data_IF_750389751288
#
_entry.id   IF_750389751288
#
_cell.length_a   1.000
_cell.length_b   1.000
_cell.length_c   1.000
_cell.angle_alpha   90.00
_cell.angle_beta   90.00
_cell.angle_gamma   90.00
#
_symmetry.space_group_name_H-M   'P 1'
#
loop_
_entity.id
_entity.type
_entity.pdbx_description
1 polymer ?
#
# COMPACT_ATOMS: atom_id res chain seq x y z
N UNK A 1 1.37 -42.27 -34.37
CA UNK A 1 0.88 -41.29 -33.59
C UNK A 1 1.76 -40.05 -33.05
N UNK A 2 2.46 -39.56 -33.63
CA UNK A 2 3.64 -38.01 -33.47
C UNK A 2 2.95 -37.63 -32.01
N UNK A 3 3.45 -37.63 -31.07
CA UNK A 3 2.62 -36.77 -30.01
C UNK A 3 3.81 -35.49 -29.96
N UNK A 4 3.67 -34.54 -30.46
CA UNK A 4 4.02 -32.74 -30.68
C UNK A 4 3.90 -32.51 -29.00
N UNK A 5 4.71 -33.06 -28.29
CA UNK A 5 5.45 -31.91 -26.99
C UNK A 5 5.33 -30.75 -27.70
N UNK A 6 4.56 -29.70 -27.50
CA UNK A 6 4.19 -28.22 -27.22
C UNK A 6 5.57 -28.25 -26.30
N UNK A 7 6.63 -28.09 -25.91
CA UNK A 7 7.82 -27.61 -25.53
C UNK A 7 7.88 -26.26 -25.58
N UNK A 8 6.58 -25.71 -24.95
CA UNK A 8 7.02 -24.14 -25.13
C UNK A 8 7.94 -23.75 -23.84
N UNK A 9 8.64 -23.36 -23.56
CA UNK A 9 9.43 -22.39 -22.28
C UNK A 9 8.76 -21.94 -21.71
N UNK A 10 8.24 -22.40 -20.58
CA UNK A 10 7.47 -21.87 -19.48
C UNK A 10 8.64 -21.65 -18.69
N UNK A 11 9.10 -20.20 -18.74
CA UNK A 11 10.44 -19.85 -17.98
C UNK A 11 10.07 -18.43 -17.62
N UNK A 12 9.78 -18.18 -16.60
CA UNK A 12 9.45 -16.81 -16.39
C UNK A 12 10.42 -15.64 -16.78
N UNK A 13 9.99 -14.43 -17.64
CA UNK A 13 11.39 -13.58 -17.87
C UNK A 13 11.34 -12.79 -16.85
N UNK A 14 10.71 -12.05 -15.77
CA UNK A 14 11.17 -11.67 -14.67
C UNK A 14 10.82 -12.02 -13.11
N UNK A 15 11.56 -11.91 -12.40
CA UNK A 15 11.77 -11.78 -10.99
C UNK A 15 10.67 -11.40 -10.56
N UNK A 16 9.72 -11.13 -9.23
CA UNK A 16 9.14 -10.27 -8.24
C UNK A 16 9.89 -9.46 -7.63
N UNK A 17 11.27 -9.51 -7.31
CA UNK A 17 12.20 -8.96 -6.71
C UNK A 17 13.41 -8.41 -7.73
N UNK A 18 12.61 -7.56 -8.27
CA UNK A 18 13.47 -6.33 -9.41
C UNK A 18 14.53 -5.28 -8.52
N UNK A 19 14.66 -4.88 -7.24
CA UNK A 19 14.94 -3.45 -7.29
C UNK A 19 14.77 -3.67 -5.36
N UNK A 20 15.94 -3.32 -4.55
CA UNK A 20 15.92 -3.01 -2.96
C UNK A 20 16.04 -1.30 -3.12
N UNK A 21 14.80 -0.42 -2.06
CA UNK A 21 16.26 0.79 -1.99
C UNK A 21 16.11 1.31 -0.41
N UNK A 22 16.76 2.16 -0.26
CA UNK A 22 17.34 3.01 0.88
C UNK A 22 16.29 4.13 0.78
N UNK A 23 15.27 4.15 1.40
CA UNK A 23 14.71 6.00 1.64
C UNK A 23 15.09 6.70 2.99
N UNK A 24 15.50 7.98 2.98
CA UNK A 24 15.47 8.89 3.90
C UNK A 24 14.34 8.61 5.45
N UNK A 25 13.36 8.66 4.56
CA UNK A 25 12.07 8.24 5.32
C UNK A 25 11.68 6.74 6.18
N UNK A 26 12.60 5.86 5.79
CA UNK A 26 12.59 4.84 6.70
C UNK A 26 13.80 4.59 7.77
N UNK A 27 14.49 5.83 7.96
CA UNK A 27 15.79 5.82 9.17
C UNK A 27 15.89 7.35 9.72
N UNK A 28 14.78 8.39 9.18
CA UNK A 28 14.85 8.95 10.21
C UNK A 28 13.55 9.46 10.38
N UNK A 29 13.31 9.42 11.99
CA UNK A 29 11.97 9.93 12.76
C UNK A 29 11.43 11.06 12.71
N UNK A 30 10.35 11.32 12.71
CA UNK A 30 9.00 10.45 12.84
C UNK A 30 8.93 9.78 11.25
N UNK A 31 8.91 8.63 11.24
CA UNK A 31 8.79 7.95 10.33
C UNK A 31 7.81 7.87 9.20
N UNK A 32 8.02 7.82 8.40
CA UNK A 32 7.31 8.56 6.74
C UNK A 32 6.28 7.11 6.36
N UNK A 33 5.23 7.86 5.82
CA UNK A 33 4.17 6.51 5.14
C UNK A 33 4.56 5.85 4.03
N UNK A 34 5.47 6.86 3.52
CA UNK A 34 5.95 6.86 2.02
C UNK A 34 7.05 5.94 2.31
N UNK A 35 8.09 6.26 3.02
CA UNK A 35 9.24 5.31 3.47
C UNK A 35 8.97 3.75 3.88
N UNK A 36 8.24 3.68 4.78
CA UNK A 36 8.06 2.82 5.26
C UNK A 36 7.24 1.81 4.56
N UNK A 37 6.16 1.79 3.49
CA UNK A 37 5.46 1.80 2.80
C UNK A 37 6.27 0.85 1.45
N UNK A 38 7.17 1.74 1.46
CA UNK A 38 8.39 0.82 -0.16
C UNK A 38 8.96 -0.20 0.76
N UNK A 39 9.74 -0.21 2.45
CA UNK A 39 9.88 -1.31 2.88
C UNK A 39 8.97 -2.32 3.03
N UNK A 40 7.99 -2.12 3.13
CA UNK A 40 6.84 -3.31 3.22
C UNK A 40 6.57 -3.83 2.35
N UNK A 41 6.52 -3.15 0.99
CA UNK A 41 7.15 -3.41 -0.21
C UNK A 41 7.92 -4.14 -0.88
N UNK A 42 9.03 -3.91 -0.69
CA UNK A 42 10.07 -4.69 -0.59
C UNK A 42 10.25 -6.29 0.12
N UNK A 43 9.62 -6.06 1.26
CA UNK A 43 9.82 -7.64 1.77
C UNK A 43 8.89 -8.16 1.41
N UNK A 44 7.60 -8.06 0.74
CA UNK A 44 6.72 -8.22 -0.29
C UNK A 44 7.29 -8.98 -1.13
N UNK A 45 8.04 -8.31 -2.12
CA UNK A 45 8.56 -8.70 -3.17
C UNK A 45 10.16 -9.71 -2.93
N UNK A 46 10.41 -9.70 -1.51
CA UNK A 46 11.38 -11.10 -1.37
C UNK A 46 11.13 -11.96 -0.64
N UNK A 47 9.56 -12.08 -0.04
CA UNK A 47 8.51 -13.32 -0.32
C UNK A 47 7.92 -13.82 -1.26
N UNK A 48 7.34 -12.83 -2.07
CA UNK A 48 7.32 -13.39 -3.35
C UNK A 48 8.50 -14.23 -4.34
N UNK A 49 9.64 -13.49 -4.09
CA UNK A 49 10.49 -13.88 -4.98
C UNK A 49 11.06 -15.26 -4.51
N UNK A 50 10.76 -15.87 -3.05
CA UNK A 50 11.31 -16.94 -2.34
C UNK A 50 10.11 -18.03 -3.09
N UNK A 51 8.96 -17.58 -2.79
CA UNK A 51 7.95 -18.54 -3.44
C UNK A 51 8.38 -18.71 -4.94
N UNK A 52 8.52 -17.76 -5.79
CA UNK A 52 8.88 -17.64 -7.34
C UNK A 52 9.84 -18.72 -7.50
N UNK A 53 11.28 -18.57 -6.76
CA UNK A 53 12.09 -19.70 -6.88
C UNK A 53 11.95 -20.98 -6.41
N UNK A 54 11.39 -20.93 -5.33
CA UNK A 54 10.95 -22.50 -4.73
C UNK A 54 10.03 -23.40 -5.88
N UNK A 55 9.02 -22.56 -6.42
CA UNK A 55 8.13 -22.88 -7.35
C UNK A 55 9.17 -23.59 -8.78
N UNK A 56 10.20 -22.48 -9.11
CA UNK A 56 10.70 -22.92 -10.25
C UNK A 56 11.53 -24.09 -10.31
N UNK A 57 12.22 -24.37 -8.73
CA UNK A 57 13.24 -25.28 -8.78
C UNK A 57 12.18 -26.97 -8.55
N UNK A 58 10.78 -27.00 -8.47
CA UNK A 58 10.37 -28.00 -7.91
C UNK A 58 9.45 -28.10 -9.64
N UNK A 59 9.26 -27.71 -9.97
CA UNK A 59 8.78 -27.70 -11.43
C UNK A 59 9.60 -28.16 -12.51
N UNK A 60 10.86 -27.57 -12.31
CA UNK A 60 11.91 -27.97 -12.85
C UNK A 60 11.87 -30.09 -12.66
N UNK A 61 11.84 -30.06 -11.29
CA UNK A 61 12.60 -31.67 -10.94
C UNK A 61 11.17 -32.78 -11.46
N UNK A 62 9.64 -32.03 -10.88
CA UNK A 62 8.94 -33.33 -11.47
C UNK A 62 7.55 -32.10 -12.16
N UNK A 63 7.18 -32.22 -13.30
CA UNK A 63 6.24 -31.62 -13.87
C UNK A 63 4.80 -31.52 -13.14
N UNK A 64 4.14 -32.55 -12.67
CA UNK A 64 3.21 -32.66 -12.22
C UNK A 64 3.25 -32.03 -10.32
N UNK A 65 4.53 -32.34 -10.03
CA UNK A 65 4.52 -31.64 -8.53
C UNK A 65 4.54 -29.83 -9.18
N UNK A 66 4.78 -29.28 -10.09
CA UNK A 66 3.83 -27.98 -10.33
C UNK A 66 2.59 -27.42 -10.21
N UNK A 67 1.58 -28.82 -10.50
CA UNK A 67 0.12 -28.97 -10.06
C UNK A 67 0.08 -28.82 -8.41
N UNK A 68 0.84 -29.37 -7.80
CA UNK A 68 0.74 -29.60 -6.53
C UNK A 68 1.58 -28.48 -6.00
N UNK A 69 2.67 -27.45 -6.12
CA UNK A 69 2.54 -26.20 -5.69
C UNK A 69 2.08 -25.30 -5.98
N UNK A 70 1.44 -25.23 -7.14
CA UNK A 70 0.16 -23.97 -7.64
C UNK A 70 -1.29 -24.24 -6.52
N UNK A 71 -1.50 -25.90 -6.46
CA UNK A 71 -2.44 -26.44 -5.52
C UNK A 71 -2.05 -25.69 -4.00
N UNK A 72 -1.01 -25.41 -3.62
CA UNK A 72 -0.12 -25.60 -2.14
C UNK A 72 -0.15 -23.95 -2.35
N UNK A 73 0.16 -23.02 -3.39
CA UNK A 73 0.37 -21.64 -2.82
C UNK A 73 -1.18 -21.41 -3.59
N UNK A 74 -2.24 -21.60 -3.90
CA UNK A 74 -3.77 -21.75 -4.28
C UNK A 74 -4.30 -21.86 -2.68
N UNK A 75 -3.71 -22.98 -1.82
CA UNK A 75 -3.63 -23.27 -0.50
C UNK A 75 -3.58 -22.03 0.70
N UNK A 76 -1.84 -21.78 0.05
CA UNK A 76 -1.63 -20.02 1.42
C UNK A 76 -3.26 -19.19 1.09
N UNK A 77 -3.67 -19.01 -0.28
CA UNK A 77 -4.36 -18.24 -0.37
C UNK A 77 -5.41 -18.37 0.86
N UNK A 78 -5.99 -19.36 0.63
CA UNK A 78 -6.76 -19.76 1.69
C UNK A 78 -6.59 -19.72 2.94
N UNK A 79 -5.05 -19.60 3.65
CA UNK A 79 -4.40 -20.00 4.93
C UNK A 79 -3.77 -18.76 5.76
N UNK A 80 -3.73 -17.73 4.87
CA UNK A 80 -3.69 -16.24 5.38
C UNK A 80 -2.06 -16.36 5.54
N UNK A 81 -0.68 -16.01 4.75
CA UNK A 81 0.29 -16.08 4.47
C UNK A 81 1.07 -15.32 5.77
N UNK A 82 1.30 -16.26 6.45
CA UNK A 82 1.98 -15.68 8.00
C UNK A 82 3.04 -14.53 8.05
N UNK A 83 4.20 -14.61 6.57
CA UNK A 83 5.22 -13.51 6.72
C UNK A 83 5.18 -12.40 6.06
N UNK A 84 3.87 -12.27 5.38
CA UNK A 84 3.93 -11.20 4.57
C UNK A 84 2.98 -10.43 5.31
N UNK A 85 2.05 -11.20 6.16
CA UNK A 85 1.05 -10.40 6.94
C UNK A 85 1.48 -9.85 8.43
N UNK A 86 2.97 -10.38 8.85
CA UNK A 86 3.44 -9.38 9.91
C UNK A 86 4.08 -8.45 9.53
N UNK A 87 4.48 -8.03 8.19
CA UNK A 87 4.99 -6.97 7.93
C UNK A 87 3.64 -6.43 7.28
N UNK A 88 2.52 -6.33 7.05
CA UNK A 88 1.12 -5.91 7.02
C UNK A 88 0.76 -5.64 8.35
N UNK A 89 0.61 -6.04 9.12
CA UNK A 89 0.19 -5.91 10.66
C UNK A 89 1.07 -4.28 10.93
N UNK A 90 2.70 -4.87 10.80
CA UNK A 90 3.80 -3.48 11.59
C UNK A 90 3.16 -2.51 10.66
N UNK A 91 2.86 -2.15 9.48
CA UNK A 91 2.58 -1.29 8.78
C UNK A 91 0.98 -0.73 8.87
N UNK A 92 0.39 -1.75 9.59
CA UNK A 92 -1.35 -1.15 9.79
C UNK A 92 -0.25 -0.26 11.14
N UNK A 93 0.03 -0.70 12.34
CA UNK A 93 0.40 -0.44 13.44
C UNK A 93 0.54 1.03 13.44
N UNK A 94 1.86 1.40 12.10
CA UNK A 94 2.82 2.48 11.70
C UNK A 94 1.71 3.83 11.28
N UNK A 95 0.70 2.79 11.16
CA UNK A 95 -0.85 3.67 10.59
C UNK A 95 -1.23 4.91 11.68
N UNK A 96 -1.59 4.27 12.62
CA UNK A 96 -1.73 4.66 13.50
C UNK A 96 -0.53 5.93 14.76
N UNK A 97 0.29 4.90 14.56
CA UNK A 97 1.60 6.01 14.79
C UNK A 97 1.91 7.63 14.48
N UNK A 98 2.08 6.80 13.13
CA UNK A 98 2.41 8.43 12.20
C UNK A 98 1.37 9.18 12.25
N UNK A 99 -0.03 8.87 12.48
CA UNK A 99 -1.03 9.89 12.59
C UNK A 99 -0.72 10.63 13.72
N UNK A 100 -0.49 9.96 14.96
CA UNK A 100 -0.41 10.26 15.90
C UNK A 100 1.01 11.15 16.27
N UNK A 101 1.85 11.06 15.97
CA UNK A 101 3.39 11.65 15.66
C UNK A 101 2.91 12.93 14.87
N UNK A 102 2.00 13.18 13.63
CA UNK A 102 1.78 14.15 13.18
C UNK A 102 0.80 15.12 14.48
N UNK A 103 0.41 14.95 15.30
CA UNK A 103 -0.33 15.68 16.06
C UNK A 103 0.48 15.89 17.15
N UNK A 104 1.87 15.14 17.37
CA UNK A 104 2.50 15.89 18.30
C UNK A 104 2.69 14.52 19.65
N UNK A 105 2.24 14.03 19.05
CA UNK A 105 2.15 12.61 20.88
C UNK A 105 3.45 11.69 20.49
N UNK A 106 4.16 11.24 21.21
CA UNK A 106 5.00 10.07 21.16
C UNK A 106 4.19 8.98 20.83
N UNK A 107 4.81 8.21 20.07
CA UNK A 107 4.41 6.95 20.10
C UNK A 107 5.24 5.41 20.40
N UNK A 108 4.93 5.01 20.74
CA UNK A 108 5.46 3.21 21.18
C UNK A 108 4.30 2.46 20.67
N UNK A 109 5.43 0.96 20.71
CA UNK A 109 4.27 -0.31 20.08
C UNK A 109 4.11 -1.48 21.16
N UNK A 110 3.16 -2.41 21.16
CA UNK A 110 3.18 -4.06 21.59
C UNK A 110 2.98 -4.48 20.47
N UNK A 111 2.79 -5.92 21.08
CA UNK A 111 2.33 -7.29 20.78
C UNK A 111 1.56 -8.19 21.73
N UNK A 112 1.30 -8.85 21.40
CA UNK A 112 0.37 -9.42 22.81
C UNK A 112 1.41 -10.18 23.35
N UNK A 113 2.41 -10.32 22.97
CA UNK A 113 4.39 -11.11 23.61
C UNK A 113 4.95 -10.27 24.29
N UNK A 114 4.88 -8.62 23.78
CA UNK A 114 5.95 -7.39 24.65
C UNK A 114 5.19 -6.06 24.37
N UNK A 115 5.79 -5.39 25.45
CA UNK A 115 5.40 -4.27 25.53
C UNK A 115 6.11 -3.27 24.98
N UNK A 116 5.20 -1.91 24.64
CA UNK A 116 6.44 -0.56 24.88
C UNK A 116 7.73 -0.88 23.99
N UNK A 117 7.55 -0.99 22.69
CA UNK A 117 8.75 -0.84 21.99
C UNK A 117 8.65 0.11 21.09
N UNK A 118 9.74 1.35 21.64
CA UNK A 118 10.13 2.88 20.86
C UNK A 118 10.29 2.56 19.45
N UNK A 119 10.46 1.80 18.45
CA UNK A 119 10.26 2.18 17.20
C UNK A 119 9.62 0.96 16.59
N UNK A 120 9.16 1.12 15.49
CA UNK A 120 8.76 0.33 14.04
C UNK A 120 9.49 -1.09 13.98
N UNK A 121 11.03 -0.59 13.39
CA UNK A 121 11.40 -1.97 13.45
C UNK A 121 11.58 -2.44 14.75
N UNK A 122 11.56 -2.95 15.85
CA UNK A 122 11.42 -3.13 16.99
C UNK A 122 10.21 -4.13 16.68
N UNK A 123 9.02 -3.18 16.78
CA UNK A 123 7.95 -3.88 16.59
C UNK A 123 8.05 -5.19 15.60
N UNK A 124 8.25 -4.71 13.93
CA UNK A 124 8.68 -5.30 13.10
C UNK A 124 9.73 -7.03 13.52
N UNK A 125 10.90 -7.01 14.39
CA UNK A 125 11.34 -7.72 14.75
C UNK A 125 10.95 -8.60 16.26
N UNK A 126 9.82 -7.87 16.57
CA UNK A 126 9.10 -8.89 17.54
C UNK A 126 8.17 -9.32 17.01
N UNK A 127 7.51 -9.05 15.83
CA UNK A 127 6.79 -9.98 15.24
C UNK A 127 7.02 -11.04 14.40
N UNK A 128 8.34 -10.79 14.05
CA UNK A 128 9.02 -12.01 13.31
C UNK A 128 9.35 -12.87 14.42
N UNK A 129 10.11 -12.69 15.74
CA UNK A 129 10.54 -13.58 16.38
C UNK A 129 9.67 -13.90 17.14
N UNK A 130 8.13 -13.51 17.51
CA UNK A 130 7.15 -14.78 18.44
C UNK A 130 6.07 -14.40 17.07
N UNK A 131 6.39 -15.28 15.97
CA UNK A 131 5.30 -15.14 14.66
C UNK A 131 4.04 -15.80 15.59
N UNK A 132 4.80 -17.15 16.09
CA UNK A 132 3.83 -18.32 16.10
C UNK A 132 3.12 -18.04 17.16
N UNK A 133 3.59 -17.05 18.17
CA UNK A 133 2.25 -17.02 19.49
C UNK A 133 1.82 -15.54 19.46
N UNK A 134 2.04 -14.18 18.30
CA UNK A 134 1.20 -13.24 18.56
C UNK A 134 -0.22 -13.32 18.03
N UNK A 135 -0.94 -12.70 18.78
CA UNK A 135 -2.43 -12.55 18.49
C UNK A 135 -2.79 -11.08 17.45
N UNK A 136 -1.63 -10.53 18.23
CA UNK A 136 -2.09 -8.98 17.99
C UNK A 136 -1.10 -7.76 18.27
N UNK A 137 -1.09 -6.86 17.34
CA UNK A 137 0.13 -5.55 17.87
C UNK A 137 -1.16 -4.40 17.79
N UNK A 138 -0.27 -3.69 18.60
CA UNK A 138 -1.10 -2.28 18.97
C UNK A 138 0.07 -0.43 18.72
N UNK A 139 -0.67 0.44 18.82
CA UNK A 139 0.02 1.33 18.77
C UNK A 139 -0.48 2.30 19.83
N UNK A 140 0.60 2.85 20.22
CA UNK A 140 0.41 3.50 21.71
C UNK A 140 0.87 4.90 21.57
N UNK A 141 0.04 5.83 22.42
CA UNK A 141 0.38 7.52 22.07
C UNK A 141 0.04 8.08 23.79
N UNK A 142 1.39 8.78 23.69
CA UNK A 142 0.68 9.64 24.75
C UNK A 142 1.80 10.75 24.74
N UNK A 143 1.36 11.78 25.60
CA UNK A 143 2.23 13.76 25.86
C UNK A 143 0.77 14.40 25.28
N UNK A 144 0.97 15.28 25.61
CA UNK A 144 -0.13 16.61 25.18
C UNK A 144 -0.02 16.48 23.70
N UNK A 145 -1.04 17.05 22.94
CA UNK A 145 -1.13 17.73 21.72
C UNK A 145 -0.46 18.16 21.47
N UNK A 146 0.64 18.79 20.15
CA UNK A 146 2.18 19.61 19.82
C UNK A 146 1.22 20.01 18.21
N UNK A 147 0.54 20.87 18.04
CA UNK A 147 0.03 21.32 17.05
C UNK A 147 0.22 22.33 17.12
N UNK A 148 -0.10 23.18 15.62
CA UNK A 148 -0.01 24.64 15.32
C UNK A 148 -1.62 25.18 15.39
N UNK A 149 -1.97 26.42 16.39
CA UNK A 149 -3.20 26.30 17.07
C UNK A 149 -4.11 26.96 15.37
N UNK A 150 -3.70 27.26 14.34
CA UNK A 150 -4.46 27.10 12.89
C UNK A 150 -4.92 25.54 12.51
N UNK A 151 -4.69 24.39 13.53
CA UNK A 151 -5.53 23.29 12.90
C UNK A 151 -5.72 22.82 13.54
N UNK A 152 -7.16 22.24 12.99
CA UNK A 152 -8.44 21.66 13.61
C UNK A 152 -8.19 20.43 13.93
N UNK A 153 -8.01 20.18 15.18
CA UNK A 153 -8.15 18.95 16.25
C UNK A 153 -9.34 17.59 16.51
N UNK A 154 -10.75 18.49 15.61
CA UNK A 154 -11.71 17.76 16.63
C UNK A 154 -12.12 16.74 16.36
N UNK A 155 -10.82 16.14 14.50
CA UNK A 155 -11.01 14.86 14.05
C UNK A 155 -9.65 13.92 14.45
N UNK A 156 -9.08 14.72 15.05
CA UNK A 156 -7.90 13.63 15.45
C UNK A 156 -8.05 12.77 15.59
N UNK A 157 -8.70 11.71 16.87
CA UNK A 157 -9.26 10.28 17.32
C UNK A 157 -9.49 9.63 16.17
N UNK A 158 -10.50 10.22 14.74
CA UNK A 158 -10.88 9.01 13.63
C UNK A 158 -9.46 9.24 12.79
N UNK A 159 -8.88 10.09 12.54
CA UNK A 159 -7.65 10.43 11.43
C UNK A 159 -6.77 9.21 12.36
N UNK A 160 -6.18 9.23 13.55
CA UNK A 160 -5.59 8.29 14.15
C UNK A 160 -5.94 6.50 13.95
N UNK A 161 -7.47 7.04 14.34
CA UNK A 161 -8.36 5.35 14.17
C UNK A 161 -8.41 4.11 12.72
N UNK A 162 -8.17 5.69 11.68
CA UNK A 162 -8.45 5.26 10.20
C UNK A 162 -6.97 4.86 9.60
N UNK A 163 -6.11 5.22 10.32
CA UNK A 163 -4.79 5.16 9.94
C UNK A 163 -3.79 3.83 9.55
N UNK A 164 -4.33 2.61 10.24
CA UNK A 164 -4.25 1.30 9.74
C UNK A 164 -4.48 1.48 8.46
N UNK A 165 -5.90 1.63 8.62
CA UNK A 165 -6.46 0.73 7.28
C UNK A 165 -6.24 1.46 6.07
N UNK A 166 -5.80 2.62 6.51
CA UNK A 166 -5.71 3.74 5.45
C UNK A 166 -4.52 3.45 4.98
N UNK A 167 -3.00 2.84 5.86
CA UNK A 167 -1.58 2.49 5.31
C UNK A 167 -1.51 1.19 4.51
N UNK A 168 -2.81 0.14 4.63
CA UNK A 168 -2.75 -0.54 3.98
C UNK A 168 -3.60 -0.32 2.57
N UNK A 169 -4.60 0.08 2.42
CA UNK A 169 -4.57 0.74 1.10
C UNK A 169 -4.10 1.36 0.89
N UNK A 170 -3.03 2.14 1.00
CA UNK A 170 -1.96 3.16 0.26
C UNK A 170 -1.20 2.26 0.02
N UNK A 171 -0.76 0.82 0.87
CA UNK A 171 -0.18 -0.61 0.36
C UNK A 171 -0.29 -1.21 -1.05
N UNK A 172 -2.08 -1.49 -1.26
CA UNK A 172 -2.44 -2.01 -2.26
C UNK A 172 -2.05 -0.70 -3.62
N UNK A 173 -2.33 0.54 -3.08
CA UNK A 173 -1.88 1.80 -4.11
C UNK A 173 -0.75 1.77 -4.58
N UNK A 174 0.79 1.55 -3.97
CA UNK A 174 1.42 1.80 -4.25
C UNK A 174 2.12 0.23 -4.98
N UNK A 175 0.99 -1.19 -5.21
CA UNK A 175 1.58 -1.84 -5.61
C UNK A 175 1.01 -2.07 -6.91
N UNK A 176 -0.10 -1.51 -7.32
CA UNK A 176 -0.88 -1.47 -8.30
C UNK A 176 -0.02 -0.32 -9.12
N UNK A 177 0.62 1.17 -8.99
CA UNK A 177 1.35 2.10 -9.60
C UNK A 177 2.76 1.36 -9.74
N UNK A 178 3.48 0.55 -8.88
CA UNK A 178 4.30 -0.45 -9.78
C UNK A 178 4.25 -0.93 -10.63
N UNK A 179 3.03 -2.25 -10.34
CA UNK A 179 2.28 -2.86 -11.67
C UNK A 179 2.60 -1.74 -12.84
N UNK A 180 1.84 -1.46 -12.98
CA UNK A 180 1.78 0.04 -14.15
C UNK A 180 2.93 0.20 -14.64
N UNK A 181 3.95 0.98 -13.64
CA UNK A 181 5.19 1.21 -13.82
C UNK A 181 6.43 0.03 -14.29
N UNK A 182 6.16 -1.05 -13.93
CA UNK A 182 6.69 -2.37 -14.50
C UNK A 182 6.11 -2.93 -15.80
N UNK A 183 4.99 -2.54 -16.28
CA UNK A 183 3.92 -3.10 -17.24
C UNK A 183 3.49 -4.68 -16.71
N UNK A 184 3.87 -5.76 -16.07
CA UNK A 184 4.18 -6.96 -15.36
C UNK A 184 4.35 -6.66 -13.92
N UNK A 185 3.75 -7.71 -13.34
CA UNK A 185 3.97 -8.38 -11.61
C UNK A 185 3.51 -9.54 -11.75
N UNK A 186 4.07 -10.50 -10.82
CA UNK A 186 4.03 -11.65 -10.29
C UNK A 186 2.86 -12.30 -10.01
N UNK A 187 2.05 -13.11 -10.17
CA UNK A 187 1.50 -13.88 -9.10
C UNK A 187 1.27 -14.49 -8.01
N UNK A 188 2.40 -14.25 -7.44
CA UNK A 188 2.76 -14.19 -6.30
C UNK A 188 2.67 -12.88 -5.65
N UNK A 189 2.33 -11.92 -5.72
CA UNK A 189 1.85 -10.74 -5.38
C UNK A 189 0.25 -9.88 -5.36
N UNK A 190 -0.47 -11.22 -6.10
CA UNK A 190 -1.78 -11.13 -5.82
C UNK A 190 -2.41 -11.15 -4.63
N UNK A 191 -1.51 -11.95 -3.42
CA UNK A 191 -2.17 -12.04 -2.06
C UNK A 191 -2.15 -10.85 -1.43
N UNK A 192 -0.46 -10.14 -1.74
CA UNK A 192 -0.13 -8.80 -1.01
C UNK A 192 -0.95 -7.62 -1.40
N UNK A 193 -1.85 -7.87 -2.52
CA UNK A 193 -2.27 -6.73 -3.28
C UNK A 193 -3.77 -6.96 -2.17
N UNK A 194 -3.96 -7.77 -2.68
CA UNK A 194 -5.65 -8.36 -1.85
C UNK A 194 -5.93 -8.24 -0.74
N UNK A 195 -4.88 -8.82 0.24
CA UNK A 195 -5.07 -8.14 1.87
C UNK A 195 -4.95 -7.13 2.12
N UNK A 196 -4.04 -6.32 1.50
CA UNK A 196 -4.20 -4.90 1.74
C UNK A 196 -5.59 -4.28 1.21
N UNK A 197 -6.22 -4.98 0.49
CA UNK A 197 -7.28 -3.84 -0.75
C UNK A 197 -8.34 -4.20 0.88
N UNK A 198 -8.16 -5.27 0.78
CA UNK A 198 -9.26 -6.13 1.91
C UNK A 198 -9.08 -5.34 3.20
N UNK A 199 -8.44 -4.42 3.83
CA UNK A 199 -8.54 -4.21 5.33
C UNK A 199 -9.40 -3.56 5.84
N UNK A 200 -10.18 -2.88 5.56
CA UNK A 200 -11.74 -2.81 6.07
C UNK A 200 -12.47 -4.02 6.02
N UNK A 201 -12.51 -4.49 5.02
CA UNK A 201 -13.40 -5.81 5.12
C UNK A 201 -12.99 -6.90 6.53
N UNK A 202 -11.78 -6.78 6.46
CA UNK A 202 -10.96 -7.69 7.26
C UNK A 202 -11.29 -7.40 8.64
N UNK A 203 -11.20 -5.86 8.97
CA UNK A 203 -11.09 -5.64 10.23
C UNK A 203 -12.43 -5.50 10.88
N UNK A 204 -13.41 -5.25 10.31
CA UNK A 204 -15.01 -4.88 10.27
C UNK A 204 -15.63 -6.76 10.52
N UNK A 205 -14.93 -7.68 9.93
CA UNK A 205 -15.33 -8.84 9.82
C UNK A 205 -15.03 -9.24 11.25
N UNK A 206 -13.85 -9.20 11.44
CA UNK A 206 -13.05 -9.54 12.76
C UNK A 206 -13.79 -8.76 13.94
N UNK A 207 -14.46 -7.39 13.95
CA UNK A 207 -14.89 -7.05 15.19
C UNK A 207 -16.59 -7.20 15.54
N UNK A 208 -16.75 -7.70 14.31
CA UNK A 208 -18.18 -8.37 14.13
C UNK A 208 -18.58 -9.82 15.19
N UNK A 209 -16.86 -10.43 14.75
CA UNK A 209 -17.11 -11.91 14.60
C UNK A 209 -17.04 -11.92 17.10
N UNK A 210 -16.44 -10.32 17.37
CA UNK A 210 -15.86 -9.78 18.43
C UNK A 210 -16.52 -8.64 19.11
N UNK A 211 -18.01 -8.92 19.29
CA UNK A 211 -18.42 -7.90 19.72
C UNK A 211 -17.63 -6.77 20.89
N UNK A 212 -17.30 -7.48 21.74
CA UNK A 212 -16.24 -6.93 23.10
C UNK A 212 -15.15 -6.35 22.69
N UNK A 213 -14.51 -6.40 21.10
CA UNK A 213 -13.36 -5.97 21.17
C UNK A 213 -13.74 -4.38 20.52
N UNK A 214 -13.56 -3.05 20.86
CA UNK A 214 -13.66 -1.84 20.43
C UNK A 214 -12.32 -1.87 19.34
N UNK A 215 -12.33 -2.32 18.35
CA UNK A 215 -11.11 -1.80 17.02
C UNK A 215 -11.29 -0.22 16.97
N UNK A 216 -10.23 -0.45 15.66
CA UNK A 216 -10.12 0.52 14.93
C UNK A 216 -11.47 1.04 14.19
N UNK A 217 -12.07 -0.62 13.58
CA UNK A 217 -13.77 0.16 13.00
C UNK A 217 -14.56 0.80 13.57
N UNK A 218 -15.02 -0.37 15.11
CA UNK A 218 -15.53 0.37 16.06
C UNK A 218 -15.67 2.07 16.10
N UNK A 219 -14.18 2.62 16.74
CA UNK A 219 -14.19 3.46 16.53
C UNK A 219 -14.03 4.77 15.65
N UNK A 220 -13.66 4.52 14.77
CA UNK A 220 -14.14 5.16 13.13
C UNK A 220 -15.97 4.99 12.83
N UNK A 221 -16.73 4.22 12.92
CA UNK A 221 -17.93 4.18 13.03
C UNK A 221 -18.72 5.38 14.10
N UNK A 222 -18.22 5.14 15.59
CA UNK A 222 -18.80 5.87 16.55
C UNK A 222 -18.45 7.40 15.93
N UNK A 223 -17.09 7.64 15.78
CA UNK A 223 -16.54 9.14 15.69
C UNK A 223 -17.55 9.68 14.27
N UNK A 224 -17.59 8.81 13.31
CA UNK A 224 -18.47 9.34 12.18
C UNK A 224 -19.84 9.32 12.77
N UNK A 225 -20.56 8.59 13.58
CA UNK A 225 -21.93 9.33 14.40
C UNK A 225 -22.09 10.07 14.48
N UNK A 226 -20.63 10.72 15.45
CA UNK A 226 -21.13 11.75 16.12
C UNK A 226 -21.09 13.17 15.18
N UNK A 227 -20.24 13.05 13.56
CA UNK A 227 -20.62 14.01 13.15
C UNK A 227 -21.67 13.66 11.85
N UNK A 228 -22.55 12.86 12.71
CA UNK A 228 -23.80 12.98 11.30
C UNK A 228 -23.65 11.90 10.47
N UNK A 229 -22.41 11.18 10.40
CA UNK A 229 -22.42 10.52 9.32
C UNK A 229 -22.99 8.75 9.66
N UNK A 230 -24.14 8.82 9.45
CA UNK A 230 -24.74 7.24 9.83
C UNK A 230 -23.81 6.19 8.46
N UNK A 231 -22.82 5.64 8.95
CA UNK A 231 -22.52 4.38 8.19
C UNK A 231 -22.65 3.23 9.33
N UNK A 232 -22.76 1.84 8.81
CA UNK A 232 -22.87 0.65 9.10
C UNK A 232 -21.61 0.07 8.74
N UNK A 233 -21.45 -1.07 9.45
CA UNK A 233 -20.21 -2.27 9.05
C UNK A 233 -20.73 -2.88 8.16
N UNK A 234 -22.04 -3.34 8.07
CA UNK A 234 -22.43 -3.94 6.31
C UNK A 234 -21.84 -2.82 5.11
N UNK A 235 -22.16 -1.67 5.58
CA UNK A 235 -21.65 -0.59 4.65
C UNK A 235 -20.18 -0.19 4.32
N UNK A 236 -19.80 -0.44 4.83
CA UNK A 236 -17.88 -0.41 4.87
C UNK A 236 -17.33 -1.56 4.35
N UNK A 237 -17.89 -2.82 4.86
CA UNK A 237 -17.61 -3.85 3.87
C UNK A 237 -18.16 -3.51 2.19
N UNK A 238 -19.07 -3.37 1.94
CA UNK A 238 -19.91 -3.16 0.77
C UNK A 238 -18.76 -2.03 -0.26
N UNK A 239 -18.72 -0.71 0.45
CA UNK A 239 -17.41 -0.20 -0.29
C UNK A 239 -16.25 -0.50 -0.39
N UNK A 240 -15.87 -1.18 0.58
CA UNK A 240 -14.51 -1.88 0.46
C UNK A 240 -14.86 -2.67 -0.94
N UNK A 241 -15.28 -3.48 -0.59
CA UNK A 241 -16.00 -4.37 -2.11
C UNK A 241 -16.06 -4.18 -3.83
N UNK A 242 -16.59 -2.56 -3.45
CA UNK A 242 -16.78 -1.66 -4.42
C UNK A 242 -15.52 -1.21 -5.53
N UNK A 243 -14.40 -0.90 -4.80
CA UNK A 243 -13.48 -0.44 -4.63
C UNK A 243 -12.76 -1.59 -5.17
N UNK A 244 -12.71 -2.96 -4.60
CA UNK A 244 -11.91 -4.04 -5.47
C UNK A 244 -12.63 -4.20 -6.35
N UNK A 245 -13.82 -4.91 -6.47
CA UNK A 245 -14.46 -5.29 -8.31
C UNK A 245 -14.55 -4.06 -9.20
N UNK A 246 -14.06 -3.01 -9.01
CA UNK A 246 -14.22 -1.88 -9.86
C UNK A 246 -12.53 -1.62 -10.25
N UNK A 247 -11.53 -1.67 -9.82
CA UNK A 247 -10.40 -1.88 -9.64
C UNK A 247 -9.69 -2.27 -10.83
N UNK A 248 -9.22 -2.42 -11.81
CA UNK A 248 -8.88 -3.44 -13.33
C UNK A 248 -7.71 -4.01 -12.88
N UNK A 249 -6.94 -3.94 -11.70
CA UNK A 249 -5.67 -4.38 -11.09
C UNK A 249 -6.35 -5.79 -10.64
N UNK A 250 -6.99 -5.53 -9.90
CA UNK A 250 -8.12 -7.07 -9.58
C UNK A 250 -8.20 -7.92 -10.27
N UNK A 251 -9.24 -7.68 -11.45
CA UNK A 251 -9.51 -8.08 -12.90
C UNK A 251 -7.88 -9.15 -13.09
N UNK A 252 -7.04 -7.86 -13.52
CA UNK A 252 -5.81 -8.57 -14.60
C UNK A 252 -5.52 -9.41 -13.13
N UNK A 253 -4.97 -9.56 -12.01
CA UNK A 253 -4.21 -11.03 -10.59
C UNK A 253 -5.53 -11.48 -11.25
N UNK A 254 -6.46 -11.88 -11.33
CA UNK A 254 -7.86 -12.82 -11.43
C UNK A 254 -7.46 -13.74 -12.28
N UNK A 255 -7.45 -13.08 -13.58
CA UNK A 255 -7.18 -13.34 -14.90
C UNK A 255 -5.73 -14.34 -14.98
N UNK A 256 -4.68 -13.31 -14.50
CA UNK A 256 -3.07 -14.06 -13.90
C UNK A 256 -3.18 -15.19 -13.45
N UNK A 257 -4.34 -15.56 -12.62
CA UNK A 257 -3.97 -16.08 -11.81
C UNK A 257 -4.72 -17.45 -12.58
N UNK A 258 -5.58 -17.12 -12.96
CA UNK A 258 -6.26 -17.97 -13.61
C UNK A 258 -5.20 -18.93 -14.70
N UNK A 259 -5.02 -18.21 -15.58
CA UNK A 259 -3.65 -18.35 -16.21
C UNK A 259 -2.31 -18.94 -15.78
N UNK A 260 -1.96 -19.22 -14.33
CA UNK A 260 -0.91 -19.73 -13.79
C UNK A 260 -1.36 -20.95 -13.64
N UNK A 261 -2.46 -21.27 -12.84
CA UNK A 261 -3.07 -22.64 -12.70
C UNK A 261 -2.91 -23.38 -13.69
N UNK A 262 -3.69 -23.02 -14.62
CA UNK A 262 -4.10 -23.62 -16.54
C UNK A 262 -2.77 -24.47 -17.31
N UNK A 263 -1.83 -22.74 -16.88
CA UNK A 263 -0.85 -22.88 -18.14
C UNK A 263 0.84 -22.68 -17.29
N UNK A 264 0.37 -22.27 -16.41
CA UNK A 264 2.23 -21.93 -15.68
C UNK A 264 2.34 -20.81 -15.89
N UNK A 265 1.91 -19.85 -16.53
CA UNK A 265 2.05 -18.49 -16.67
C UNK A 265 2.10 -17.67 -15.28
N UNK A 266 3.58 -17.10 -14.76
CA UNK A 266 3.10 -16.70 -13.12
C UNK A 266 4.06 -15.05 -13.34
N UNK A 267 3.76 -14.49 -14.90
CA UNK A 267 3.47 -12.99 -15.26
C UNK A 267 2.04 -12.38 -15.40
N UNK A 268 2.22 -11.60 -15.22
CA UNK A 268 0.40 -10.86 -15.10
C UNK A 268 0.88 -9.41 -15.34
N UNK A 269 -0.16 -9.22 -16.62
CA UNK A 269 0.23 -7.86 -17.72
C UNK A 269 -0.60 -7.09 -17.41
N UNK A 270 -0.32 -5.75 -17.13
CA UNK A 270 -1.08 -4.81 -16.82
C UNK A 270 -2.34 -4.57 -17.86
N UNK A 271 -3.24 -3.56 -17.35
CA UNK A 271 -4.35 -3.70 -18.41
C UNK A 271 -4.43 -1.92 -18.89
N UNK A 272 -3.83 -1.63 -20.05
CA UNK A 272 -3.97 -0.47 -20.94
C UNK A 272 -4.66 -0.98 -22.42
N UNK A 273 -5.38 0.34 -22.48
CA UNK A 273 -5.89 0.06 -24.05
C UNK A 273 -6.12 1.91 -24.18
N UNK A 274 -5.67 1.76 -25.52
CA UNK A 274 -4.86 3.19 -26.25
C UNK A 274 -3.87 3.96 -25.30
N UNK A 275 -3.06 3.58 -24.69
CA UNK A 275 -2.62 3.90 -23.72
C UNK A 275 -3.18 4.73 -22.45
N UNK A 276 -3.97 4.64 -22.40
CA UNK A 276 -5.24 4.41 -21.55
C UNK A 276 -4.73 3.33 -19.98
N UNK A 277 -4.39 3.64 -18.83
CA UNK A 277 -4.32 2.63 -17.75
C UNK A 277 -5.89 2.56 -17.07
N UNK A 278 -6.47 1.34 -16.95
CA UNK A 278 -7.98 1.20 -16.77
C UNK A 278 -7.53 1.71 -15.28
N UNK A 279 -8.95 1.82 -14.86
CA UNK A 279 -9.01 2.82 -13.49
C UNK A 279 -8.77 1.48 -12.29
N UNK A 280 -8.33 2.06 -11.29
CA UNK A 280 -7.97 1.73 -9.93
C UNK A 280 -8.79 2.20 -9.05
N UNK A 281 -9.27 1.41 -8.37
CA UNK A 281 -10.34 2.41 -6.92
C UNK A 281 -9.59 1.83 -5.77
N UNK A 282 -8.99 3.23 -5.05
CA UNK A 282 -8.86 2.69 -3.42
C UNK A 282 -10.03 2.97 -2.27
N UNK A 283 -10.06 2.58 -1.22
CA UNK A 283 -11.40 2.73 -0.66
C UNK A 283 -10.65 3.66 0.94
N UNK A 284 -10.74 4.82 0.93
CA UNK A 284 -9.89 5.31 2.28
C UNK A 284 -10.81 5.99 3.30
N UNK A 285 -10.67 5.90 4.92
CA UNK A 285 -11.36 6.50 5.36
C UNK A 285 -10.94 7.87 5.95
N UNK A 286 -11.56 9.14 6.22
CA UNK A 286 -11.30 10.57 6.41
C UNK A 286 -11.50 10.78 7.03
N UNK A 287 -11.21 12.32 7.48
CA UNK A 287 -12.40 12.88 8.48
C UNK A 287 -13.97 13.47 8.25
N UNK A 288 -13.65 13.86 6.88
CA UNK A 288 -14.74 14.50 6.07
C UNK A 288 -15.73 12.86 5.68
N UNK A 289 -15.37 11.91 5.92
CA UNK A 289 -15.96 10.69 5.62
C UNK A 289 -15.34 9.37 4.89
N UNK A 290 -15.91 8.41 4.35
CA UNK A 290 -15.44 7.81 3.30
C UNK A 290 -15.19 7.88 1.93
N UNK A 291 -13.97 7.91 1.02
CA UNK A 291 -13.66 8.53 -0.16
C UNK A 291 -13.39 7.12 -0.82
N UNK A 292 -13.53 7.58 -2.52
CA UNK A 292 -13.11 6.80 -2.87
C UNK A 292 -11.82 7.31 -3.65
N UNK A 293 -10.37 7.24 -3.82
CA UNK A 293 -9.59 7.49 -4.83
C UNK A 293 -9.38 7.21 -6.22
N UNK A 294 -9.77 7.07 -7.33
CA UNK A 294 -9.64 6.72 -8.57
C UNK A 294 -8.39 7.15 -9.19
N UNK A 295 -7.88 6.36 -9.63
CA UNK A 295 -6.25 6.44 -10.49
C UNK A 295 -6.20 5.77 -11.77
N UNK A 296 -5.84 6.66 -12.73
CA UNK A 296 -5.79 6.16 -14.46
C UNK A 296 -4.41 6.99 -14.41
N UNK A 297 -4.35 6.90 -15.69
CA UNK A 297 -2.80 7.47 -16.24
C UNK A 297 -2.73 6.77 -17.92
N UNK A 298 -1.86 8.07 -18.59
CA UNK A 298 -2.06 8.31 -19.95
C UNK A 298 -0.31 7.80 -20.47
N UNK A 299 -0.29 7.27 -20.72
CA UNK A 299 1.16 6.75 -21.66
C UNK A 299 1.48 7.27 -23.18
N UNK A 300 1.49 8.79 -22.92
CA UNK A 300 2.30 9.18 -24.24
C UNK A 300 3.45 8.63 -25.20
N UNK A 301 4.35 7.84 -24.25
CA UNK A 301 5.24 7.04 -25.02
C UNK A 301 5.76 5.94 -24.43
N UNK A 302 6.99 4.94 -24.57
CA UNK A 302 7.60 4.46 -23.42
C UNK A 302 8.30 5.05 -22.01
N UNK A 303 8.84 6.22 -22.31
CA UNK A 303 9.38 7.27 -21.44
C UNK A 303 8.29 8.75 -21.07
N UNK A 304 7.49 8.81 -21.00
CA UNK A 304 6.50 9.86 -20.59
C UNK A 304 5.12 8.96 -20.58
N UNK A 305 4.66 9.12 -19.06
CA UNK A 305 2.87 8.94 -18.23
C UNK A 305 3.01 10.05 -18.04
N UNK A 306 1.91 10.35 -18.23
CA UNK A 306 0.89 11.45 -17.38
C UNK A 306 -0.17 10.78 -15.74
N UNK A 307 -0.15 10.73 -15.14
CA UNK A 307 -0.96 9.86 -14.14
C UNK A 307 -1.97 10.82 -13.79
N UNK A 308 -2.73 10.38 -13.85
CA UNK A 308 -4.15 10.81 -12.95
C UNK A 308 -5.19 10.35 -12.21
N UNK A 309 -5.69 11.00 -10.88
CA UNK A 309 -6.61 10.07 -10.15
C UNK A 309 -7.88 11.93 -10.08
N UNK A 310 -8.87 10.86 -9.29
CA UNK A 310 -9.63 12.11 -8.53
C UNK A 310 -10.05 11.34 -7.41
N UNK A 311 -9.78 11.79 -6.07
CA UNK A 311 -10.85 11.21 -5.35
C UNK A 311 -11.98 12.17 -4.69
N UNK A 312 -12.83 11.41 -3.93
CA UNK A 312 -13.94 12.28 -3.87
C UNK A 312 -14.45 11.40 -2.39
N UNK A 313 -14.94 11.96 -1.51
CA UNK A 313 -15.92 12.11 -0.16
C UNK A 313 -17.27 11.94 -0.67
N UNK A 314 -17.57 10.39 -0.62
CA UNK A 314 -18.92 10.09 -1.48
C UNK A 314 -20.05 10.05 -0.33
N UNK A 315 -20.45 10.07 1.01
CA UNK A 315 -21.00 10.11 2.60
C UNK A 315 -20.06 11.29 3.59
N UNK A 316 -20.86 12.02 3.76
CA UNK A 316 -20.31 13.07 5.06
C UNK A 316 -20.17 14.13 4.06
N UNK A 317 -19.10 14.87 4.83
CA UNK A 317 -18.72 16.22 4.24
C UNK A 317 -17.89 16.32 2.82
N UNK A 318 -18.48 16.64 1.67
CA UNK A 318 -18.60 16.41 0.73
C UNK A 318 -17.13 17.26 -0.07
N UNK A 319 -16.07 16.52 -0.38
CA UNK A 319 -14.72 16.88 -0.51
C UNK A 319 -14.40 16.21 -1.65
N UNK A 320 -13.86 17.05 -2.77
CA UNK A 320 -13.05 16.53 -3.86
C UNK A 320 -11.72 16.61 -4.07
N UNK A 321 -10.59 15.82 -4.45
CA UNK A 321 -9.43 16.27 -4.67
C UNK A 321 -9.16 15.66 -6.52
N UNK A 322 -8.35 16.39 -6.83
CA UNK A 322 -7.52 15.87 -7.75
C UNK A 322 -6.42 15.65 -8.08
N UNK A 323 -5.50 14.76 -8.95
CA UNK A 323 -4.51 14.93 -8.90
C UNK A 323 -3.58 14.27 -10.44
N UNK A 324 -3.01 15.58 -10.72
CA UNK A 324 -2.14 15.14 -11.63
C UNK A 324 -1.02 15.25 -12.05
N UNK A 325 -0.21 14.35 -12.65
CA UNK A 325 1.31 14.39 -12.63
C UNK A 325 1.84 14.20 -14.06
N UNK A 326 3.54 13.84 -14.19
CA UNK A 326 4.33 13.86 -15.26
C UNK A 326 5.57 13.14 -14.67
N UNK A 327 5.18 12.30 -15.40
CA UNK A 327 6.39 10.66 -14.99
C UNK A 327 7.20 11.14 -16.44
N UNK A 328 8.51 11.51 -16.47
CA UNK A 328 9.36 11.52 -17.57
C UNK A 328 10.77 10.90 -17.64
N UNK A 329 11.26 9.94 -18.43
CA UNK A 329 12.48 10.06 -18.38
C UNK A 329 13.10 10.48 -19.64
N UNK A 330 14.10 11.51 -19.48
CA UNK A 330 14.65 12.43 -20.52
C UNK A 330 15.74 11.73 -21.27
N UNK A 331 16.38 10.86 -20.43
CA UNK A 331 17.87 9.94 -20.98
C UNK A 331 18.14 8.64 -19.83
N UNK A 332 18.54 7.62 -20.39
CA UNK A 332 18.48 6.46 -19.66
C UNK A 332 19.08 6.21 -18.01
N UNK A 333 19.55 7.83 -17.92
CA UNK A 333 20.29 7.79 -16.73
C UNK A 333 19.06 8.86 -15.80
N UNK A 334 18.27 9.54 -16.76
CA UNK A 334 17.57 10.60 -15.92
C UNK A 334 15.91 10.67 -15.75
N UNK A 335 15.27 10.74 -14.59
CA UNK A 335 14.06 10.73 -15.30
C UNK A 335 13.57 11.56 -13.54
N UNK A 336 12.24 12.17 -14.48
CA UNK A 336 11.31 12.60 -12.99
C UNK A 336 10.29 12.96 -12.94
N UNK A 337 9.44 12.70 -11.90
CA UNK A 337 8.36 12.89 -11.78
C UNK A 337 8.12 13.92 -11.14
N UNK A 338 6.91 14.35 -11.93
CA UNK A 338 5.98 15.89 -10.95
C UNK A 338 4.72 15.72 -10.39
N UNK A 339 4.17 16.07 -9.56
CA UNK A 339 2.54 15.32 -9.15
C UNK A 339 2.21 17.52 -8.44
N UNK A 340 0.97 17.48 -9.42
CA UNK A 340 0.13 18.55 -8.60
C UNK A 340 -1.51 17.73 -8.30
N UNK A 341 -1.53 18.20 -6.65
CA UNK A 341 -2.97 18.05 -5.88
C UNK A 341 -3.76 19.38 -5.80
N UNK A 342 -4.91 19.27 -6.47
CA UNK A 342 -6.07 20.30 -5.90
C UNK A 342 -6.76 19.64 -5.40
N UNK A 343 -7.81 20.66 -4.39
CA UNK A 343 -9.19 20.60 -3.52
C UNK A 343 -9.34 21.81 -2.95
N UNK A 344 -9.55 21.71 -1.86
CA UNK A 344 -9.52 22.42 -0.66
C UNK A 344 -7.94 23.51 -0.08
N UNK A 345 -6.98 22.60 -0.47
CA UNK A 345 -5.36 23.05 -0.56
C UNK A 345 -4.86 22.45 -1.93
N UNK A 346 -3.63 22.64 -2.14
CA UNK A 346 -2.42 22.84 -2.88
C UNK A 346 -1.51 22.01 -2.51
N UNK A 347 -1.56 20.67 -2.76
CA UNK A 347 -0.56 19.72 -2.68
C UNK A 347 0.79 19.53 -3.90
N UNK A 348 2.01 19.55 -3.78
CA UNK A 348 2.99 19.47 -4.97
C UNK A 348 4.03 18.54 -4.86
N UNK A 349 3.93 17.19 -5.07
CA UNK A 349 5.49 16.82 -5.46
C UNK A 349 6.85 16.91 -6.35
N UNK A 350 7.57 16.60 -6.37
CA UNK A 350 8.94 16.28 -7.20
C UNK A 350 9.67 15.42 -6.83
N UNK A 351 10.51 14.64 -7.60
CA UNK A 351 11.22 13.69 -7.52
C UNK A 351 12.05 13.79 -8.67
N UNK A 352 13.48 13.68 -8.39
CA UNK A 352 14.64 13.74 -9.40
C UNK A 352 15.30 12.42 -9.05
N UNK A 353 15.47 11.28 -10.23
CA UNK A 353 16.31 10.56 -10.23
C UNK A 353 17.48 10.13 -10.92
N UNK A 354 18.87 9.81 -10.43
CA UNK A 354 19.76 9.79 -11.59
C UNK A 354 20.38 7.96 -11.48
N UNK A 355 20.55 7.44 -12.50
CA UNK A 355 21.51 6.15 -12.48
C UNK A 355 22.17 6.39 -12.76
N UNK A 356 23.28 5.88 -11.82
CA UNK A 356 24.91 6.03 -11.67
C UNK A 356 25.07 4.82 -12.01
N UNK A 357 24.42 3.75 -12.53
CA UNK A 357 24.91 2.66 -13.41
C UNK A 357 23.74 2.12 -13.45
N UNK A 358 23.54 0.81 -14.52
CA UNK A 358 22.91 -0.05 -14.87
C UNK A 358 22.16 -0.76 -12.86
N UNK A 359 22.49 -0.85 -12.01
CA UNK A 359 22.59 -1.10 -11.18
C UNK A 359 22.19 -0.55 -9.80
N UNK A 360 22.68 0.59 -9.87
CA UNK A 360 22.66 1.85 -8.92
C UNK A 360 21.93 3.30 -9.40
N UNK A 361 20.42 3.61 -8.59
CA UNK A 361 20.19 4.78 -8.88
C UNK A 361 20.40 5.79 -7.59
N UNK A 362 20.08 7.16 -7.46
CA UNK A 362 19.77 7.75 -6.74
C UNK A 362 18.71 8.68 -7.16
N UNK A 363 17.74 8.93 -6.04
CA UNK A 363 16.19 9.45 -6.28
C UNK A 363 16.44 11.02 -5.18
N UNK A 364 16.56 12.25 -5.20
CA UNK A 364 15.89 13.16 -4.32
C UNK A 364 14.85 13.27 -4.87
N UNK A 365 13.71 13.95 -3.92
CA UNK A 365 12.39 14.97 -3.98
C UNK A 365 11.87 15.42 -3.00
N UNK A 366 10.80 16.30 -3.08
CA UNK A 366 9.93 16.78 -1.95
C UNK A 366 9.22 16.61 -2.22
N UNK A 367 8.17 16.95 -1.22
CA UNK A 367 6.45 16.30 -0.98
C UNK A 367 5.47 17.86 -0.18
N UNK A 368 5.22 18.92 -0.90
CA UNK A 368 4.52 19.90 0.02
C UNK A 368 2.77 19.48 0.33
N UNK A 369 2.81 19.05 1.76
CA UNK A 369 1.71 18.50 2.23
C UNK A 369 0.75 19.19 2.62
N UNK A 370 -0.30 19.30 2.06
CA UNK A 370 -1.35 20.17 2.80
C UNK A 370 -2.43 19.40 3.82
N UNK A 371 -2.47 19.68 4.96
CA UNK A 371 -3.49 18.53 5.79
C UNK A 371 -5.43 18.81 5.51
N UNK A 372 -5.31 20.20 4.75
CA UNK A 372 -6.89 20.30 4.43
C UNK A 372 -7.02 19.31 3.25
N UNK A 373 -5.97 19.00 2.77
CA UNK A 373 -6.40 17.98 1.47
C UNK A 373 -6.44 16.01 1.62
N UNK A 374 -7.12 15.34 1.23
CA UNK A 374 -7.43 14.14 1.85
C UNK A 374 -6.10 13.07 1.54
N UNK A 375 -5.32 13.78 0.57
CA UNK A 375 -3.51 13.32 0.63
C UNK A 375 -3.07 13.98 1.93
N UNK A 376 -2.91 14.90 2.66
CA UNK A 376 -2.35 15.33 3.18
C UNK A 376 -2.43 15.35 4.92
N UNK A 377 -3.78 15.08 5.01
CA UNK A 377 -4.70 14.28 6.20
C UNK A 377 -3.85 12.66 6.53
N UNK A 378 -3.99 12.06 5.22
CA UNK A 378 -2.96 10.61 5.53
C UNK A 378 -1.55 10.35 5.66
N UNK A 379 -0.99 11.61 5.30
CA UNK A 379 0.72 11.09 4.64
C UNK A 379 1.53 12.60 5.57
N UNK A 380 1.04 13.38 5.97
CA UNK A 380 1.45 14.62 6.37
C UNK A 380 2.37 14.25 8.05
N UNK A 381 3.47 14.57 8.34
CA UNK A 381 4.64 14.45 9.29
C UNK A 381 4.28 14.91 11.13
N UNK A 382 3.92 16.13 10.74
CA UNK A 382 3.84 17.14 11.31
C UNK A 382 2.96 18.11 11.14
N UNK A 383 2.05 18.65 12.63
CA UNK A 383 1.37 19.82 12.35
C UNK A 383 1.62 21.03 13.39
N UNK A 384 2.58 20.81 13.57
CA UNK A 384 3.51 21.74 14.64
C UNK A 384 4.09 22.88 13.90
N UNK A 385 4.33 23.28 12.95
CA UNK A 385 4.18 24.59 12.10
C UNK A 385 2.82 25.07 11.13
N UNK A 386 2.08 24.47 11.55
CA UNK A 386 0.86 24.45 10.57
C UNK A 386 0.00 23.34 9.86
N UNK A 387 -1.11 24.10 8.97
CA UNK A 387 -1.68 22.95 7.86
C UNK A 387 -1.12 22.70 6.77
N UNK A 388 0.71 22.40 6.82
CA UNK A 388 1.61 22.05 6.07
C UNK A 388 2.91 21.63 6.93
N UNK A 389 3.23 20.62 5.51
CA UNK A 389 4.40 19.96 5.51
C UNK A 389 5.25 20.24 4.33
N UNK A 390 6.77 20.28 4.53
CA UNK A 390 7.42 19.88 3.37
C UNK A 390 8.48 18.93 3.76
N UNK A 391 8.26 17.85 3.28
CA UNK A 391 9.58 16.77 3.40
C UNK A 391 10.03 16.13 2.31
N UNK A 392 11.43 16.72 2.51
CA UNK A 392 12.76 16.34 1.91
C UNK A 392 12.73 15.35 2.13
N UNK A 393 13.28 14.57 1.23
CA UNK A 393 13.59 13.16 1.15
C UNK A 393 14.80 12.75 0.07
N UNK A 394 15.75 11.30 0.59
CA UNK A 394 16.55 11.07 -0.58
C UNK A 394 16.14 9.49 -0.61
N UNK A 395 16.54 8.94 -2.01
CA UNK A 395 16.46 7.36 -1.54
C UNK A 395 17.50 6.69 -2.85
N UNK A 396 18.22 5.67 -2.61
CA UNK A 396 19.13 4.67 -2.73
C UNK A 396 18.60 3.66 -3.46
N UNK A 397 18.33 3.11 -4.80
CA UNK A 397 17.88 1.80 -5.56
C UNK A 397 19.14 1.31 -6.01
N UNK A 398 18.69 0.25 -5.48
CA UNK A 398 19.35 -1.11 -5.97
C UNK A 398 18.98 -1.82 -6.93
N UNK A 399 18.91 -1.85 -7.78
CA UNK A 399 18.39 -3.19 -9.10
C UNK A 399 19.23 -4.42 -8.95
N UNK A 400 18.77 -5.64 -9.10
CA UNK A 400 19.20 -7.07 -8.52
C UNK A 400 20.25 -8.04 -10.13
#
# INVERSE_FOLDING_TARGET
MIFHCFLGDVYANKPPLAEVSLDSGMLIQPYTNRGIGLFTLYNHDLLSSLYWRFDQRISMIYKPAGVFVRGFLTGLLKKQYHLGELYRIAYHELGHGSRAEAFGYRVMYSTSETENVDSYYRLVFDLLRHSTSITGAWAHYYSDLNVHDSVDVSDESLIISAGGVNNEMYLAHLIENRFYDRRVTSVYDFYHYLLAKLAVDNYVSYEQDHPDFMGDMYRVRQLYQTKDIDITYPELKRYNGYAILLSSSFWAFLDGWSRYVVKGIDYIEYYEKFGFRLPDINFFLTSHGPSYHIQSGYRFADHTTVPFAVEYVFIGDQQIEYTMGLQRRWTDYWLTQSEIRWGESVGVSQSFRYSLSSKLAMTLGFDLQQFKNLYGERHIKTLADGNHDLDMWFNVRFVL
#
